data_IF_053576317093
#
_entry.id   IF_053576317093
#
_cell.length_a   1.000
_cell.length_b   1.000
_cell.length_c   1.000
_cell.angle_alpha   90.00
_cell.angle_beta   90.00
_cell.angle_gamma   90.00
#
_symmetry.space_group_name_H-M   'P 1'
#
loop_
_entity.id
_entity.type
_entity.pdbx_description
1 polymer ?
#
# COMPACT_ATOMS: atom_id res chain seq x y z
N UNK A 1 28.95 -6.11 40.44
CA UNK A 1 28.68 -5.15 39.74
C UNK A 1 29.62 -5.63 38.45
N UNK A 2 29.11 -5.83 36.93
CA UNK A 2 27.44 -5.51 36.27
C UNK A 2 27.69 -6.65 35.50
N UNK A 3 26.66 -6.71 35.08
CA UNK A 3 25.87 -8.08 33.74
C UNK A 3 26.38 -7.17 32.69
N UNK A 4 26.62 -8.51 31.72
CA UNK A 4 26.52 -8.27 30.41
C UNK A 4 25.17 -8.17 29.77
N UNK A 5 25.50 -7.17 29.33
CA UNK A 5 23.77 -7.33 28.34
C UNK A 5 23.87 -6.84 26.99
N UNK A 6 24.57 -7.31 26.22
CA UNK A 6 24.21 -6.85 24.66
C UNK A 6 22.86 -7.11 24.25
N UNK A 7 21.98 -5.61 24.00
CA UNK A 7 21.23 -5.54 23.08
C UNK A 7 21.01 -4.41 22.70
N UNK A 8 22.51 -4.56 21.40
CA UNK A 8 22.35 -3.74 19.98
C UNK A 8 21.52 -4.34 19.61
N UNK A 9 20.17 -4.32 19.16
CA UNK A 9 19.24 -4.27 18.46
C UNK A 9 18.37 -2.99 17.87
N UNK A 10 18.52 -2.69 16.47
CA UNK A 10 18.03 -1.27 15.63
C UNK A 10 18.79 -0.14 15.15
N UNK A 11 19.72 -0.40 14.62
CA UNK A 11 20.47 0.15 13.22
C UNK A 11 19.30 1.33 13.30
N UNK A 12 20.13 2.63 13.16
CA UNK A 12 19.47 3.53 12.48
C UNK A 12 18.89 3.68 11.00
N UNK A 13 17.48 4.08 11.42
CA UNK A 13 16.91 4.56 10.31
C UNK A 13 15.57 5.77 10.85
N UNK A 14 15.56 6.90 10.32
CA UNK A 14 15.05 7.75 10.70
C UNK A 14 13.22 7.29 11.33
N UNK A 15 12.26 7.52 11.75
CA UNK A 15 11.30 7.49 12.11
C UNK A 15 10.31 7.53 11.64
N UNK A 16 10.30 7.59 9.67
CA UNK A 16 9.35 8.15 8.89
C UNK A 16 7.97 7.51 9.74
N UNK A 17 7.56 8.81 10.03
CA UNK A 17 5.95 8.11 10.47
C UNK A 17 5.02 7.86 9.12
N UNK A 18 5.75 7.17 8.19
CA UNK A 18 5.49 6.52 6.46
C UNK A 18 4.91 5.54 6.87
N UNK A 19 3.49 5.14 7.44
CA UNK A 19 2.93 4.35 6.69
C UNK A 19 3.07 3.76 5.76
N UNK A 20 2.84 2.51 5.45
CA UNK A 20 3.94 1.14 4.63
C UNK A 20 3.43 1.94 2.64
N UNK A 21 4.54 2.70 1.95
CA UNK A 21 3.81 2.96 1.07
C UNK A 21 3.68 1.96 0.16
N UNK A 22 2.08 1.38 -0.33
CA UNK A 22 1.96 0.12 -1.16
C UNK A 22 2.07 0.55 -2.42
N UNK A 23 2.64 0.25 -3.13
CA UNK A 23 2.78 0.65 -4.91
C UNK A 23 1.60 -0.39 -5.37
N UNK A 24 0.68 0.61 -6.10
CA UNK A 24 -0.60 -0.32 -6.61
C UNK A 24 -0.31 -1.36 -7.93
N UNK A 25 1.04 -0.84 -8.25
CA UNK A 25 1.62 -1.58 -9.80
C UNK A 25 2.11 -2.89 -9.25
N UNK A 26 2.70 -3.11 -8.03
CA UNK A 26 3.42 -4.25 -7.30
C UNK A 26 3.31 -4.85 -6.37
N UNK A 27 2.20 -4.21 -5.58
CA UNK A 27 1.54 -4.99 -4.57
C UNK A 27 1.10 -6.19 -4.50
N UNK A 28 0.91 -6.69 -3.67
CA UNK A 28 -0.09 -8.57 -3.77
C UNK A 28 -1.09 -8.36 -3.20
N UNK A 29 -2.56 -9.08 -3.61
CA UNK A 29 -3.90 -8.54 -3.67
C UNK A 29 -4.08 -8.42 -2.20
N UNK A 30 -3.74 -9.58 -0.98
CA UNK A 30 -3.45 -9.32 0.21
C UNK A 30 -3.25 -8.35 0.61
N UNK A 31 -2.10 -7.75 0.29
CA UNK A 31 -1.84 -6.41 0.76
C UNK A 31 -3.52 -4.94 0.40
N UNK A 32 -3.55 -4.95 -0.90
CA UNK A 32 -4.41 -4.16 -1.36
C UNK A 32 -5.84 -4.59 -0.47
N UNK A 33 -5.82 -5.71 -0.19
CA UNK A 33 -6.94 -6.15 0.67
C UNK A 33 -7.02 -5.34 2.24
N UNK A 34 -5.87 -5.50 2.45
CA UNK A 34 -5.69 -5.12 4.03
C UNK A 34 -6.01 -3.62 4.25
N UNK A 35 -5.21 -2.35 2.96
CA UNK A 35 -5.78 -1.28 2.91
C UNK A 35 -7.08 -0.59 2.87
N UNK A 36 -7.67 -1.23 2.12
CA UNK A 36 -9.08 -0.18 1.86
C UNK A 36 -10.29 -1.42 2.04
N UNK A 37 -9.95 -2.46 2.40
CA UNK A 37 -11.61 -2.89 3.12
C UNK A 37 -12.39 -3.23 1.48
N UNK A 38 -11.61 -3.38 0.43
CA UNK A 38 -12.06 -3.70 -1.06
C UNK A 38 -12.83 -5.25 -1.02
N UNK A 39 -13.49 -5.67 -1.74
CA UNK A 39 -13.71 -6.91 -2.34
C UNK A 39 -13.03 -7.42 -2.82
N UNK A 40 -13.06 -8.82 -2.69
CA UNK A 40 -11.98 -9.23 -4.02
C UNK A 40 -11.94 -9.06 -5.44
N UNK A 41 -13.07 -8.82 -5.84
CA UNK A 41 -13.64 -8.10 -7.40
C UNK A 41 -13.01 -7.07 -7.65
N UNK A 42 -12.81 -6.12 -7.14
CA UNK A 42 -11.95 -5.05 -6.93
C UNK A 42 -10.83 -4.95 -7.13
N UNK A 43 -9.94 -6.08 -5.85
CA UNK A 43 -8.54 -6.11 -6.01
C UNK A 43 -8.06 -6.78 -7.39
N UNK A 44 -8.88 -7.92 -8.12
CA UNK A 44 -8.72 -8.54 -9.07
C UNK A 44 -8.92 -7.52 -10.28
N UNK A 45 -9.51 -6.71 -10.51
CA UNK A 45 -9.65 -5.28 -11.00
C UNK A 45 -8.56 -4.62 -11.23
N UNK A 46 -8.08 -4.28 -10.02
CA UNK A 46 -7.01 -3.71 -10.07
C UNK A 46 -5.68 -4.43 -10.73
N UNK A 47 -5.57 -5.29 -9.83
CA UNK A 47 -4.40 -6.43 -10.48
C UNK A 47 -4.27 -6.71 -11.96
N UNK A 48 -5.42 -6.92 -12.95
CA UNK A 48 -5.34 -7.12 -14.08
C UNK A 48 -5.90 -5.79 -14.82
N UNK A 49 -5.84 -4.58 -14.36
CA UNK A 49 -5.72 -3.42 -15.20
C UNK A 49 -3.89 -3.10 -14.95
N UNK A 50 -3.10 -3.31 -14.40
CA UNK A 50 -2.02 -2.87 -13.95
C UNK A 50 -1.69 -3.09 -15.72
N UNK A 51 -0.04 -1.99 -16.03
CA UNK A 51 0.25 -1.20 -14.67
C UNK A 51 -0.53 0.53 -15.12
N UNK A 52 -0.93 0.88 -13.69
CA UNK A 52 -1.44 2.28 -13.75
C UNK A 52 -0.74 3.37 -13.59
N UNK A 53 -0.86 4.24 -14.62
CA UNK A 53 0.16 5.56 -14.94
C UNK A 53 -0.43 6.67 -14.02
N UNK A 54 -1.67 6.65 -13.69
CA UNK A 54 -2.04 7.85 -12.88
C UNK A 54 -3.47 7.06 -12.06
N UNK A 55 -4.09 8.34 -10.77
CA UNK A 55 -5.33 7.45 -10.22
C UNK A 55 -6.14 7.56 -11.20
N UNK A 56 -6.58 8.54 -12.71
CA UNK A 56 -7.29 8.24 -13.48
C UNK A 56 -7.55 7.01 -14.05
N UNK A 57 -6.55 6.52 -14.16
CA UNK A 57 -6.34 5.07 -14.90
C UNK A 57 -7.06 4.16 -13.82
N UNK A 58 -6.32 4.17 -12.27
CA UNK A 58 -7.48 3.32 -11.52
C UNK A 58 -8.82 3.78 -11.39
N UNK A 59 -9.30 4.83 -11.95
CA UNK A 59 -10.67 5.53 -11.70
C UNK A 59 -11.40 4.83 -12.99
N UNK A 60 -11.05 3.91 -13.94
CA UNK A 60 -11.13 3.39 -14.93
C UNK A 60 -11.08 2.04 -14.84
N UNK A 61 -10.93 1.85 -14.07
CA UNK A 61 -11.06 0.35 -13.07
C UNK A 61 -12.66 0.02 -12.92
N UNK A 62 -13.22 -0.73 -13.58
CA UNK A 62 -14.70 -1.34 -13.07
C UNK A 62 -14.81 -1.89 -11.73
N UNK A 63 -15.76 -0.88 -11.30
CA UNK A 63 -15.71 -1.26 -9.45
C UNK A 63 -15.10 -0.32 -8.50
N UNK A 64 -13.63 0.27 -9.16
CA UNK A 64 -13.29 1.02 -8.55
C UNK A 64 -14.11 2.75 -8.49
N UNK A 65 -14.75 3.13 -7.35
CA UNK A 65 -15.05 4.51 -7.23
C UNK A 65 -13.79 5.51 -6.90
N UNK A 66 -14.00 7.29 -6.99
CA UNK A 66 -13.35 7.87 -6.36
C UNK A 66 -13.16 7.64 -4.68
N UNK A 67 -14.29 7.44 -3.89
CA UNK A 67 -14.19 6.89 -2.83
C UNK A 67 -13.19 5.86 -2.21
N UNK A 68 -12.97 4.52 -3.11
CA UNK A 68 -11.90 3.71 -3.03
C UNK A 68 -10.74 4.65 -3.57
N UNK A 69 -10.39 5.03 -4.44
CA UNK A 69 -9.15 5.83 -4.64
C UNK A 69 -8.72 7.00 -3.28
N UNK A 70 -10.13 7.60 -3.01
CA UNK A 70 -8.87 8.30 -1.54
C UNK A 70 -9.21 7.14 -0.40
N UNK A 71 -9.89 6.30 -0.64
CA UNK A 71 -9.24 5.69 1.09
C UNK A 71 -7.55 4.87 0.66
N UNK A 72 -7.28 4.45 -0.56
CA UNK A 72 -6.12 3.85 -1.24
C UNK A 72 -4.95 5.15 -0.86
N UNK A 73 -5.05 6.04 -1.12
CA UNK A 73 -4.65 7.36 -0.66
C UNK A 73 -4.06 7.37 0.50
N UNK A 74 -5.27 7.62 1.52
CA UNK A 74 -5.30 7.72 2.58
C UNK A 74 -4.60 6.47 3.93
N UNK A 75 -4.66 5.11 2.91
CA UNK A 75 -4.00 4.14 3.88
C UNK A 75 -2.56 3.75 3.33
N UNK A 76 -2.05 5.09 2.00
CA UNK A 76 -0.83 5.20 1.89
C UNK A 76 -0.35 4.21 0.53
N UNK A 77 -1.20 4.14 -0.24
CA UNK A 77 -1.20 3.29 -1.72
C UNK A 77 -0.45 4.45 -2.37
N UNK A 78 0.39 4.30 -3.42
CA UNK A 78 1.06 5.43 -4.39
C UNK A 78 1.32 4.26 -5.79
N UNK A 79 1.52 5.22 -6.46
CA UNK A 79 1.76 4.94 -8.22
C UNK A 79 3.41 5.27 -7.95
N UNK A 80 4.20 4.49 -7.42
CA UNK A 80 5.21 4.36 -7.50
C UNK A 80 5.69 3.78 -9.13
N UNK A 81 6.23 4.92 -10.05
CA UNK A 81 7.33 4.33 -11.44
C UNK A 81 7.97 3.52 -11.31
#
# INVERSE_FOLDING_TARGET
MTSPNQLNHHSDAPISDRRPLIDLNTAAEHELAALTSVGPARIQALVHRRPFRSWDDVARVPGISPIIIARLKRSGAELLS
#
